data_IF_193439674875
#
_entry.id   IF_193439674875
#
_cell.length_a   1.000
_cell.length_b   1.000
_cell.length_c   1.000
_cell.angle_alpha   90.00
_cell.angle_beta   90.00
_cell.angle_gamma   90.00
#
_symmetry.space_group_name_H-M   'P 1'
#
loop_
_entity.id
_entity.type
_entity.pdbx_description
1 polymer ?
#
# COMPACT_ATOMS: atom_id res chain seq x y z
N UNK A 1 44.18 35.21 38.09
CA UNK A 1 43.50 34.05 38.20
C UNK A 1 42.16 34.70 37.17
N UNK A 2 42.08 34.04 35.86
CA UNK A 2 41.24 34.11 35.34
C UNK A 2 40.40 32.99 34.77
N UNK A 3 39.53 32.63 34.95
CA UNK A 3 38.50 31.57 35.02
C UNK A 3 37.92 31.13 33.73
N UNK A 4 38.49 30.32 33.04
CA UNK A 4 38.01 29.99 31.85
C UNK A 4 36.87 28.90 32.06
N UNK A 5 35.07 29.57 31.58
CA UNK A 5 34.22 28.81 31.73
C UNK A 5 33.95 28.30 30.30
N UNK A 6 34.21 26.74 30.52
CA UNK A 6 34.42 25.95 28.95
C UNK A 6 33.03 25.74 28.78
N UNK A 7 31.68 26.71 27.84
CA UNK A 7 30.09 25.95 27.51
C UNK A 7 30.37 24.97 27.03
N UNK A 8 30.28 23.60 27.10
CA UNK A 8 29.99 22.86 26.57
C UNK A 8 28.64 22.90 25.79
N UNK A 9 28.70 23.23 24.43
CA UNK A 9 27.73 22.88 23.39
C UNK A 9 27.21 22.17 22.94
N UNK A 10 26.22 21.54 23.80
CA UNK A 10 25.39 19.76 22.97
C UNK A 10 24.58 20.31 22.13
N UNK A 11 25.29 20.15 20.62
CA UNK A 11 24.56 20.00 19.32
C UNK A 11 23.92 19.28 19.78
N UNK A 12 22.79 18.80 19.97
CA UNK A 12 21.30 17.63 19.23
C UNK A 12 21.50 18.08 18.25
N UNK A 13 21.95 17.31 17.17
CA UNK A 13 21.60 16.85 15.86
C UNK A 13 20.49 16.40 16.04
N UNK A 14 19.59 16.76 15.71
CA UNK A 14 18.38 16.28 15.78
C UNK A 14 18.73 15.75 13.75
N UNK A 15 18.93 14.11 13.76
CA UNK A 15 18.91 13.89 12.38
C UNK A 15 17.73 13.74 12.25
N UNK A 16 16.47 14.83 11.78
CA UNK A 16 15.72 14.83 10.76
C UNK A 16 15.90 12.99 9.98
N UNK A 17 15.56 11.79 10.23
CA UNK A 17 16.00 11.05 8.75
C UNK A 17 14.34 11.30 7.85
N UNK A 18 14.84 11.69 7.13
CA UNK A 18 13.98 11.39 6.09
C UNK A 18 14.22 9.57 5.49
N UNK A 19 13.10 9.47 6.32
CA UNK A 19 12.52 7.57 5.70
C UNK A 19 12.37 7.55 4.46
N UNK A 20 13.28 7.60 3.82
CA UNK A 20 12.59 7.39 2.51
C UNK A 20 13.32 5.49 2.29
N UNK A 21 11.97 5.09 1.92
CA UNK A 21 12.03 4.11 1.87
C UNK A 21 12.59 3.32 0.67
N UNK A 22 13.31 2.01 0.64
CA UNK A 22 14.03 1.79 -0.71
C UNK A 22 13.01 0.99 -1.12
N UNK A 23 13.48 1.30 -2.99
CA UNK A 23 12.60 1.11 -3.67
C UNK A 23 13.48 0.60 -4.35
N UNK A 24 12.99 -0.95 -5.67
CA UNK A 24 13.19 -1.66 -6.72
C UNK A 24 12.91 -0.66 -7.84
N UNK A 25 13.29 -0.41 -8.90
CA UNK A 25 13.18 0.09 -10.10
C UNK A 25 13.33 -1.00 -11.00
N UNK A 26 12.31 -1.49 -12.09
CA UNK A 26 12.38 -2.35 -12.68
C UNK A 26 11.99 -1.82 -14.43
N UNK A 27 12.78 -1.95 -15.33
CA UNK A 27 12.64 -1.28 -16.99
C UNK A 27 10.71 -1.81 -16.84
N UNK A 28 10.39 -0.87 -17.46
CA UNK A 28 8.78 -0.76 -18.01
C UNK A 28 7.94 -0.63 -16.94
N UNK A 29 8.45 -1.09 -15.68
CA UNK A 29 7.29 -1.82 -14.53
C UNK A 29 7.28 -0.87 -13.25
N UNK A 30 6.25 -0.68 -12.62
CA UNK A 30 6.33 0.65 -11.26
C UNK A 30 7.10 -0.08 -10.48
N UNK A 31 7.89 1.17 -9.87
CA UNK A 31 8.34 0.99 -8.45
C UNK A 31 7.94 -0.07 -7.36
N UNK A 32 8.38 -0.92 -7.29
CA UNK A 32 8.39 -1.57 -6.06
C UNK A 32 8.93 -1.00 -4.13
N UNK A 33 8.34 -0.84 -3.63
CA UNK A 33 8.49 -0.55 -2.13
C UNK A 33 9.26 -1.07 -1.57
N UNK A 34 10.50 -1.65 -0.70
CA UNK A 34 10.59 -2.26 0.72
C UNK A 34 9.74 -1.92 1.83
N UNK A 35 9.71 -2.90 2.31
CA UNK A 35 8.79 -2.39 3.58
C UNK A 35 9.49 -3.69 4.42
N UNK A 36 10.43 -3.24 5.81
CA UNK A 36 9.92 -4.56 7.00
C UNK A 36 9.41 -5.05 7.59
N UNK A 37 9.35 -6.09 8.09
CA UNK A 37 8.39 -6.47 8.30
C UNK A 37 7.70 -6.63 9.62
N UNK A 38 8.39 -5.82 10.50
CA UNK A 38 8.20 -5.07 12.07
C UNK A 38 7.66 -3.81 11.78
N UNK A 39 7.43 -2.79 10.52
CA UNK A 39 7.12 -1.56 10.28
C UNK A 39 5.67 -1.85 10.88
N UNK A 40 5.90 -0.86 12.41
CA UNK A 40 4.31 -0.84 13.12
C UNK A 40 3.38 0.03 12.65
N UNK A 41 3.96 0.89 11.72
CA UNK A 41 2.74 1.78 10.69
C UNK A 41 1.93 1.02 9.89
N UNK A 42 2.62 0.28 8.68
CA UNK A 42 2.44 -0.85 7.80
C UNK A 42 1.40 -1.70 8.39
N UNK A 43 1.59 -2.19 9.39
CA UNK A 43 1.23 -3.38 10.06
C UNK A 43 -0.02 -2.92 10.34
N UNK A 44 -0.04 -1.79 11.35
CA UNK A 44 -1.42 -1.01 11.24
C UNK A 44 -2.27 -0.68 10.30
N UNK A 45 -1.78 -0.42 9.52
CA UNK A 45 -2.41 -0.02 8.11
C UNK A 45 -3.04 -1.31 7.65
N UNK A 46 -2.50 -2.42 7.50
CA UNK A 46 -3.20 -3.90 7.13
C UNK A 46 -4.17 -4.31 7.88
N UNK A 47 -4.20 -4.10 9.47
CA UNK A 47 -5.04 -4.98 10.36
C UNK A 47 -5.57 -3.85 10.00
N UNK A 48 -5.87 -2.30 9.84
CA UNK A 48 -7.22 -1.44 9.59
C UNK A 48 -7.77 -2.18 8.41
N UNK A 49 -7.27 -2.46 7.13
CA UNK A 49 -7.39 -2.66 5.84
C UNK A 49 -8.53 -4.43 6.15
N UNK A 50 -7.89 -5.19 6.78
CA UNK A 50 -8.92 -6.29 7.49
C UNK A 50 -9.74 -5.96 7.88
N UNK A 51 -9.94 -5.51 9.10
CA UNK A 51 -10.90 -4.65 9.99
C UNK A 51 -12.14 -4.72 8.83
N UNK A 52 -11.86 -3.32 8.06
CA UNK A 52 -12.71 -2.40 7.80
C UNK A 52 -13.25 -3.13 6.33
N UNK A 53 -12.91 -4.51 5.71
CA UNK A 53 -12.86 -5.33 4.18
C UNK A 53 -14.26 -5.81 4.30
N UNK A 54 -14.97 -6.05 5.60
CA UNK A 54 -16.38 -6.41 5.11
C UNK A 54 -17.38 -5.59 5.83
N UNK A 55 -17.05 -4.52 6.21
CA UNK A 55 -18.04 -3.55 6.27
C UNK A 55 -17.84 -2.28 5.38
N UNK A 56 -16.74 -2.17 4.58
CA UNK A 56 -17.07 -1.23 4.18
C UNK A 56 -16.70 -1.32 2.25
N UNK A 57 -15.74 -1.94 2.32
CA UNK A 57 -15.41 -3.06 0.52
C UNK A 57 -16.49 -3.33 0.32
N UNK A 58 -16.58 -4.47 0.91
CA UNK A 58 -17.47 -5.49 0.60
C UNK A 58 -18.97 -4.96 0.25
N UNK A 59 -19.85 -4.31 1.29
CA UNK A 59 -20.95 -3.87 1.28
C UNK A 59 -20.81 -2.81 -0.24
N UNK A 60 -20.35 -1.58 -0.37
CA UNK A 60 -19.36 -0.94 -1.43
C UNK A 60 -19.73 -1.79 -2.89
N UNK A 61 -19.03 -2.46 -2.53
CA UNK A 61 -18.85 -3.52 -4.21
C UNK A 61 -20.46 -4.32 -4.00
N UNK A 62 -21.17 -5.18 -3.20
CA UNK A 62 -22.61 -5.40 -3.22
C UNK A 62 -23.80 -4.06 -3.61
N UNK A 63 -23.03 -3.04 -3.20
CA UNK A 63 -24.40 -2.01 -3.97
C UNK A 63 -25.08 -1.58 -4.92
N UNK A 64 -23.29 -1.74 -5.53
CA UNK A 64 -23.51 -1.63 -7.10
C UNK A 64 -23.62 0.12 -7.53
N UNK A 65 -23.29 0.57 -6.91
CA UNK A 65 -23.38 2.28 -6.63
C UNK A 65 -22.73 2.41 -8.03
N UNK A 66 -23.28 3.63 -8.91
CA UNK A 66 -22.50 3.77 -10.27
C UNK A 66 -21.78 4.54 -10.16
N UNK A 67 -21.92 5.40 -9.16
CA UNK A 67 -20.55 6.19 -8.98
C UNK A 67 -19.07 5.78 -8.44
N UNK A 68 -19.51 4.15 -7.99
CA UNK A 68 -18.33 3.41 -6.92
C UNK A 68 -17.28 2.48 -8.40
N UNK A 69 -16.22 2.77 -8.73
CA UNK A 69 -15.52 2.22 -9.73
C UNK A 69 -14.30 2.08 -8.85
N UNK A 70 -12.88 1.49 -9.95
CA UNK A 70 -11.58 0.93 -8.97
C UNK A 70 -11.72 0.15 -8.27
N UNK A 71 -13.05 -0.65 -8.00
CA UNK A 71 -12.35 -1.55 -6.94
C UNK A 71 -11.20 -2.79 -6.73
N UNK A 72 -10.13 -2.60 -6.20
CA UNK A 72 -8.94 -3.50 -6.16
C UNK A 72 -8.56 -4.03 -4.59
N UNK A 73 -8.16 -5.51 -4.63
CA UNK A 73 -7.78 -5.73 -3.48
C UNK A 73 -6.24 -6.02 -3.64
N UNK A 74 -5.58 -5.79 -2.22
CA UNK A 74 -4.29 -6.00 -2.60
C UNK A 74 -4.06 -7.46 -1.23
N UNK A 75 -3.05 -8.15 -1.75
CA UNK A 75 -3.14 -9.81 -1.26
C UNK A 75 -1.90 -9.95 -1.17
N UNK A 76 -1.14 -10.52 0.17
CA UNK A 76 -0.21 -10.83 0.16
C UNK A 76 0.24 -12.12 -0.48
N UNK A 77 1.04 -12.28 -1.11
CA UNK A 77 1.77 -13.96 -1.15
C UNK A 77 3.13 -14.04 -0.94
N UNK A 78 3.43 -15.11 -0.02
CA UNK A 78 4.64 -15.96 0.30
C UNK A 78 5.93 -15.99 -1.21
N UNK A 79 7.23 -15.62 -0.82
CA UNK A 79 7.88 -15.54 -1.70
C UNK A 79 8.92 -16.72 -1.17
N UNK A 80 9.69 -17.47 -2.44
CA UNK A 80 10.79 -18.31 -1.97
C UNK A 80 11.91 -17.80 -1.14
N UNK A 81 12.15 -16.54 -1.37
CA UNK A 81 12.92 -15.58 -0.63
C UNK A 81 12.76 -15.86 0.95
N UNK A 82 11.34 -15.69 1.39
CA UNK A 82 10.73 -15.52 2.25
C UNK A 82 10.37 -14.33 2.64
N UNK A 83 9.32 -14.12 3.31
CA UNK A 83 8.81 -12.80 3.67
C UNK A 83 7.18 -13.24 2.77
N UNK A 84 7.16 -11.96 1.93
CA UNK A 84 5.77 -11.69 1.60
C UNK A 84 5.65 -10.57 0.21
N UNK A 85 5.52 -10.54 -1.15
CA UNK A 85 5.12 -9.54 -2.01
C UNK A 85 3.69 -9.53 -2.23
N UNK A 86 3.33 -8.13 -1.98
CA UNK A 86 1.94 -7.47 -1.98
C UNK A 86 1.59 -7.57 -3.36
N UNK A 87 1.07 -7.61 -3.62
CA UNK A 87 0.12 -7.25 -5.14
C UNK A 87 -1.07 -6.83 -5.37
N UNK A 88 -1.70 -5.66 -5.98
CA UNK A 88 -2.69 -5.79 -6.00
C UNK A 88 -3.50 -6.47 -7.47
N UNK A 89 -5.06 -6.59 -6.95
CA UNK A 89 -6.04 -7.64 -8.00
C UNK A 89 -6.95 -6.62 -8.12
N UNK A 90 -7.29 -6.46 -9.41
CA UNK A 90 -8.39 -5.78 -10.11
C UNK A 90 -9.68 -6.18 -10.34
N UNK A 91 -10.61 -5.69 -11.02
CA UNK A 91 -11.73 -6.39 -11.83
C UNK A 91 -12.15 -7.32 -11.08
N UNK A 92 -12.32 -6.91 -10.26
CA UNK A 92 -12.95 -7.92 -8.33
C UNK A 92 -14.71 -8.02 -8.90
N UNK A 93 -14.97 -9.25 -8.95
CA UNK A 93 -15.92 -10.33 -9.09
C UNK A 93 -16.31 -10.93 -8.00
N UNK A 94 -17.64 -10.76 -6.64
CA UNK A 94 -17.66 -11.18 -6.27
C UNK A 94 -18.95 -12.06 -6.19
N UNK A 95 -18.65 -13.57 -6.64
CA UNK A 95 -19.29 -15.01 -6.71
C UNK A 95 -19.05 -15.83 -5.67
N UNK A 96 -20.42 -16.82 -5.29
CA UNK A 96 -20.40 -18.09 -4.26
C UNK A 96 -19.53 -17.93 -3.28
N UNK A 97 -19.42 -16.29 -2.84
CA UNK A 97 -18.87 -16.53 -1.32
C UNK A 97 -17.41 -16.02 -1.35
N UNK A 98 -16.91 -15.90 -2.66
CA UNK A 98 -15.34 -15.51 -3.16
C UNK A 98 -15.48 -14.48 -3.49
N UNK A 99 -14.05 -13.62 -3.91
CA UNK A 99 -13.89 -12.88 -4.41
C UNK A 99 -12.69 -13.28 -5.94
N UNK A 100 -13.11 -13.04 -6.83
CA UNK A 100 -12.08 -13.66 -7.93
C UNK A 100 -11.74 -12.01 -8.58
N UNK A 101 -10.54 -11.76 -9.27
CA UNK A 101 -9.77 -10.71 -10.01
C UNK A 101 -8.89 -11.07 -10.68
N UNK A 102 -7.62 -10.05 -11.25
CA UNK A 102 -6.82 -10.56 -12.00
C UNK A 102 -5.82 -9.17 -11.59
N UNK A 103 -4.47 -10.57 -11.54
CA UNK A 103 -3.34 -9.58 -11.08
C UNK A 103 -3.13 -8.90 -12.26
N UNK A 104 -2.61 -7.29 -11.38
CA UNK A 104 -2.34 -5.82 -11.81
C UNK A 104 -0.78 -5.84 -11.71
N UNK A 105 0.13 -6.74 -11.33
CA UNK A 105 1.34 -6.43 -11.20
C UNK A 105 2.42 -7.55 -12.30
N UNK A 106 3.36 -7.29 -12.31
CA UNK A 106 4.02 -8.92 -12.91
C UNK A 106 4.95 -8.94 -10.88
N UNK A 107 4.86 -10.07 -10.64
CA UNK A 107 5.35 -10.64 -9.61
C UNK A 107 7.08 -9.91 -9.61
N UNK A 108 7.80 -9.60 -8.59
CA UNK A 108 9.58 -9.85 -8.73
C UNK A 108 9.99 -11.54 -8.27
N UNK A 109 9.14 -12.47 -7.87
CA UNK A 109 9.76 -13.71 -7.44
C UNK A 109 8.59 -14.91 -7.95
N UNK A 110 9.05 -16.05 -8.31
CA UNK A 110 8.04 -16.85 -8.95
C UNK A 110 7.45 -17.50 -8.26
N UNK A 111 6.12 -16.65 -7.36
CA UNK A 111 5.15 -16.92 -6.24
C UNK A 111 4.02 -17.52 -7.04
N UNK A 112 3.86 -18.23 -7.92
CA UNK A 112 3.23 -18.79 -8.16
C UNK A 112 1.44 -18.29 -9.30
N UNK A 113 1.86 -16.99 -9.51
CA UNK A 113 1.25 -16.18 -10.32
C UNK A 113 1.78 -14.98 -11.65
N UNK A 114 1.08 -14.70 -12.46
CA UNK A 114 1.62 -13.23 -12.97
C UNK A 114 0.95 -12.27 -13.38
N UNK A 115 1.55 -11.05 -13.74
CA UNK A 115 0.52 -10.15 -14.24
C UNK A 115 -1.04 -10.88 -15.39
N UNK A 116 -2.07 -9.95 -15.11
CA UNK A 116 -3.07 -11.14 -15.98
C UNK A 116 -3.36 -11.65 -15.66
N UNK A 117 -3.17 -12.53 -14.80
CA UNK A 117 -3.52 -14.44 -14.31
C UNK A 117 -5.12 -13.97 -13.51
N UNK A 118 -6.18 -14.79 -13.98
CA UNK A 118 -7.22 -14.57 -12.69
C UNK A 118 -7.07 -15.59 -11.46
N UNK A 119 -7.40 -15.26 -10.61
CA UNK A 119 -7.28 -15.46 -9.06
C UNK A 119 -8.41 -15.85 -8.27
N UNK A 120 -8.41 -16.23 -7.59
CA UNK A 120 -9.06 -16.36 -6.28
C UNK A 120 -8.99 -15.51 -4.51
N UNK A 121 -9.30 -14.61 -4.43
CA UNK A 121 -8.66 -14.09 -3.53
C UNK A 121 -8.55 -15.20 -1.91
N UNK A 122 -7.84 -15.12 -1.55
CA UNK A 122 -7.46 -15.51 0.02
C UNK A 122 -7.53 -14.49 0.89
N UNK A 123 -8.73 -13.97 1.32
CA UNK A 123 -9.39 -13.10 2.55
C UNK A 123 -8.67 -12.94 4.05
N UNK A 124 -7.81 -14.24 4.07
CA UNK A 124 -6.63 -14.23 5.26
C UNK A 124 -6.01 -13.31 4.78
N UNK A 125 -5.34 -13.09 3.83
CA UNK A 125 -3.82 -12.69 3.20
C UNK A 125 -3.95 -11.25 2.56
N UNK A 126 -5.26 -10.46 2.48
CA UNK A 126 -5.30 -9.27 2.65
C UNK A 126 -4.54 -8.28 3.31
N UNK A 127 -4.03 -7.32 2.30
CA UNK A 127 -3.60 -6.29 2.91
C UNK A 127 -3.46 -4.69 3.02
N UNK A 128 -4.14 -4.47 1.99
CA UNK A 128 -5.11 -3.38 1.85
C UNK A 128 -6.38 -3.85 0.57
N UNK A 129 -6.76 -2.60 0.48
CA UNK A 129 -8.34 -2.66 -0.13
C UNK A 129 -8.49 -0.51 -0.92
N UNK A 130 -8.63 -0.96 -2.52
CA UNK A 130 -9.16 0.30 -2.27
C UNK A 130 -10.44 0.43 -3.22
N UNK A 131 -11.40 1.93 -3.30
CA UNK A 131 -12.45 1.96 -4.83
C UNK A 131 -12.14 3.16 -4.53
N UNK A 132 -12.92 3.85 -5.67
CA UNK A 132 -13.13 5.26 -5.97
C UNK A 132 -14.88 5.73 -6.05
N UNK A 133 -14.52 6.76 -4.94
CA UNK A 133 -16.20 7.29 -5.43
C UNK A 133 -16.55 8.44 -5.84
N UNK A 134 -16.29 8.53 -7.44
CA UNK A 134 -15.53 9.73 -8.01
C UNK A 134 -14.23 9.96 -8.26
N UNK A 135 -13.80 10.90 -7.16
CA UNK A 135 -12.67 11.01 -7.27
C UNK A 135 -11.83 10.58 -5.93
N UNK A 136 -12.46 10.30 -5.17
CA UNK A 136 -12.19 10.02 -3.43
C UNK A 136 -12.18 8.44 -3.65
N UNK A 137 -10.38 8.46 -2.41
CA UNK A 137 -9.75 7.13 -2.82
C UNK A 137 -10.68 6.90 -1.32
N UNK A 138 -11.52 5.47 -1.38
CA UNK A 138 -11.78 4.93 0.15
C UNK A 138 -11.39 3.95 0.03
N UNK A 139 -10.67 3.27 1.87
CA UNK A 139 -9.24 2.03 1.67
C UNK A 139 -8.65 2.79 1.72
N UNK A 140 -7.33 2.32 0.70
CA UNK A 140 -5.72 2.44 0.45
C UNK A 140 -5.16 2.87 1.35
N UNK A 141 -4.79 2.15 2.70
CA UNK A 141 -4.40 2.33 4.25
C UNK A 141 -3.29 2.47 4.05
N UNK A 142 -2.60 1.16 3.32
CA UNK A 142 -0.92 1.51 3.31
C UNK A 142 -0.68 2.18 2.17
N UNK A 143 -1.37 2.38 1.25
CA UNK A 143 -0.76 3.41 0.47
C UNK A 143 -0.90 4.85 0.80
N UNK A 144 -2.18 5.25 1.39
CA UNK A 144 -1.41 6.54 2.93
C UNK A 144 -0.35 6.23 3.80
N UNK A 145 0.18 4.95 4.36
CA UNK A 145 1.46 5.18 5.15
C UNK A 145 2.76 5.60 3.79
N UNK A 146 2.63 5.11 2.53
CA UNK A 146 3.37 4.81 1.40
C UNK A 146 3.98 6.15 0.99
N UNK A 147 2.65 7.22 1.03
CA UNK A 147 2.00 8.62 0.78
C UNK A 147 3.00 9.40 1.80
N UNK A 148 2.84 9.43 2.95
CA UNK A 148 3.57 10.20 4.06
C UNK A 148 5.61 10.09 3.60
N UNK A 149 6.15 9.48 3.10
CA UNK A 149 7.42 8.75 2.98
C UNK A 149 7.61 9.29 1.32
N UNK A 150 6.95 9.49 0.61
CA UNK A 150 6.85 10.09 -0.49
C UNK A 150 7.64 11.30 -0.42
N UNK A 151 8.75 11.84 -1.27
CA UNK A 151 8.75 12.92 -2.17
C UNK A 151 7.97 13.95 -2.63
N UNK A 152 7.83 15.11 -2.40
CA UNK A 152 6.69 16.39 -3.28
C UNK A 152 6.64 15.79 -4.42
N UNK A 153 7.78 15.62 -5.63
CA UNK A 153 7.66 15.46 -6.67
C UNK A 153 6.97 13.84 -6.78
N UNK A 154 7.09 13.19 -6.05
CA UNK A 154 6.07 11.59 -5.66
C UNK A 154 4.45 11.51 -5.34
N UNK A 155 4.50 12.66 -4.86
CA UNK A 155 3.02 13.20 -3.98
C UNK A 155 2.53 13.41 -4.98
N UNK A 156 2.84 14.56 -5.67
CA UNK A 156 2.52 15.41 -6.90
C UNK A 156 2.43 14.38 -8.33
N UNK A 157 3.00 13.57 -8.20
CA UNK A 157 2.83 12.44 -9.55
C UNK A 157 1.84 11.51 -9.16
N UNK A 158 1.37 11.26 -7.98
CA UNK A 158 0.61 10.97 -7.85
C UNK A 158 -0.90 11.35 -7.42
N UNK A 159 -0.78 12.52 -7.10
CA UNK A 159 -2.08 13.45 -6.76
C UNK A 159 -2.66 13.73 -8.10
N UNK A 160 -1.78 14.06 -9.24
CA UNK A 160 -1.92 14.42 -10.82
C UNK A 160 -3.08 13.46 -11.32
N UNK A 161 -3.22 12.21 -10.34
CA UNK A 161 -4.15 11.44 -11.43
C UNK A 161 -5.90 12.34 -10.79
N UNK A 162 -6.28 13.35 -10.34
CA UNK A 162 -6.92 13.90 -9.50
C UNK A 162 -7.68 12.93 -8.39
N UNK A 163 -6.92 12.05 -7.88
CA UNK A 163 -7.19 11.17 -6.63
C UNK A 163 -7.10 11.73 -5.90
N UNK A 164 -7.71 12.12 -4.63
CA UNK A 164 -8.28 12.62 -2.96
C UNK A 164 -7.74 11.10 -2.31
N UNK A 165 -7.03 10.74 -1.27
CA UNK A 165 -6.45 10.29 -0.27
C UNK A 165 -7.00 10.50 1.00
N UNK A 166 -8.33 10.60 1.26
CA UNK A 166 -9.26 10.98 2.70
C UNK A 166 -8.39 10.12 3.33
#
# INVERSE_FOLDING_TARGET
MKKIFITVLFLLIAVSCENKREKVQRDGEPDVVLVETEDNEMNTAIESAKKTFKSDFHQALLSKNPNFSNFTIKQKFDTPSGGGEHIWIGDIIFDNGKYHGIIQNEPMEPIGVKLGDEVVVNVENISDWMYYDINKVKGAYTVKVLRKTMSDEEKKQMDSQGLIYE
#
